data_IF_987640367175
#
_entry.id   IF_987640367175
#
_cell.length_a   1.000
_cell.length_b   1.000
_cell.length_c   1.000
_cell.angle_alpha   90.00
_cell.angle_beta   90.00
_cell.angle_gamma   90.00
#
_symmetry.space_group_name_H-M   'P 1'
#
loop_
_entity.id
_entity.type
_entity.pdbx_description
1 polymer ?
#
# COMPACT_ATOMS: atom_id res chain seq x y z
N UNK A 1 -13.43 40.67 -23.82
CA UNK A 1 -14.24 39.95 -22.75
C UNK A 1 -14.58 39.05 -22.59
N UNK A 2 -14.43 38.10 -21.46
CA UNK A 2 -15.08 37.13 -20.93
C UNK A 2 -14.24 35.47 -21.18
N UNK A 3 -13.18 35.33 -20.62
CA UNK A 3 -12.43 34.03 -20.22
C UNK A 3 -13.24 32.64 -19.75
N UNK A 4 -13.16 31.52 -21.00
CA UNK A 4 -13.50 30.33 -20.29
C UNK A 4 -12.56 29.11 -20.77
N UNK A 5 -11.44 29.32 -19.54
CA UNK A 5 -10.79 28.10 -19.41
C UNK A 5 -12.04 27.37 -18.66
N UNK A 6 -12.54 26.07 -19.76
CA UNK A 6 -13.49 24.94 -18.77
C UNK A 6 -12.61 23.90 -18.86
N UNK A 7 -12.39 23.79 -17.59
CA UNK A 7 -11.97 22.66 -17.03
C UNK A 7 -11.58 21.51 -16.66
N UNK A 8 -9.78 21.60 -17.02
CA UNK A 8 -9.27 20.22 -16.35
C UNK A 8 -9.79 19.90 -15.20
N UNK A 9 -10.71 18.88 -15.30
CA UNK A 9 -10.71 17.79 -14.40
C UNK A 9 -10.69 16.31 -15.33
N UNK A 10 -9.48 16.17 -15.30
CA UNK A 10 -9.68 14.35 -15.93
C UNK A 10 -9.81 13.68 -14.22
N UNK A 11 -11.44 13.45 -14.49
CA UNK A 11 -11.83 13.20 -13.31
C UNK A 11 -10.73 11.19 -13.19
N UNK A 12 -10.07 11.27 -12.72
CA UNK A 12 -9.39 10.10 -12.39
C UNK A 12 -10.33 9.21 -11.62
N UNK A 13 -11.48 8.40 -12.52
CA UNK A 13 -11.94 7.50 -12.16
C UNK A 13 -11.41 6.04 -11.45
N UNK A 14 -10.97 5.65 -9.95
CA UNK A 14 -10.64 4.75 -10.19
C UNK A 14 -11.71 3.55 -10.13
N UNK A 15 -11.11 2.08 -11.28
CA UNK A 15 -11.70 1.71 -12.31
C UNK A 15 -11.69 0.19 -11.13
N UNK A 16 -12.90 0.32 -9.77
CA UNK A 16 -12.91 -0.62 -8.73
C UNK A 16 -13.21 -1.81 -9.80
N UNK A 17 -11.97 -2.98 -10.04
CA UNK A 17 -11.81 -3.65 -10.31
C UNK A 17 -11.91 -4.79 -9.31
N UNK A 18 -13.01 -5.32 -9.06
CA UNK A 18 -13.93 -6.22 -8.55
C UNK A 18 -12.84 -7.50 -8.25
N UNK A 19 -11.67 -7.46 -7.19
CA UNK A 19 -10.66 -8.67 -7.14
C UNK A 19 -11.43 -9.18 -6.29
N UNK A 20 -11.72 -10.69 -6.26
CA UNK A 20 -12.08 -11.89 -5.36
C UNK A 20 -10.89 -11.74 -4.28
N UNK A 21 -11.88 -11.85 -3.26
CA UNK A 21 -10.94 -11.31 -1.76
C UNK A 21 -9.64 -12.30 -1.34
N UNK A 22 -9.62 -13.10 -2.02
CA UNK A 22 -8.36 -14.29 -1.87
C UNK A 22 -7.28 -14.12 -2.77
N UNK A 23 -7.55 -13.16 -3.76
CA UNK A 23 -5.76 -13.02 -4.74
C UNK A 23 -5.95 -11.45 -4.40
N UNK A 24 -6.43 -10.96 -3.56
CA UNK A 24 -5.96 -9.11 -3.99
C UNK A 24 -5.21 -9.14 -2.92
N UNK A 25 -3.84 -8.65 -3.84
CA UNK A 25 -2.25 -8.34 -3.22
C UNK A 25 -2.99 -7.15 -2.28
N UNK A 26 -2.12 -7.21 -1.12
CA UNK A 26 -2.66 -5.91 0.39
C UNK A 26 -2.07 -4.64 -0.19
N UNK A 27 -2.97 -3.90 -0.28
CA UNK A 27 -2.89 -2.36 -0.86
C UNK A 27 -2.43 -1.64 0.36
N UNK A 28 -1.74 -0.71 0.55
CA UNK A 28 -1.19 -0.19 1.62
C UNK A 28 -1.79 1.29 2.02
N UNK A 29 -2.73 1.02 2.97
CA UNK A 29 -3.40 2.48 3.54
C UNK A 29 -3.16 3.54 3.43
N UNK A 30 -3.71 4.70 2.96
CA UNK A 30 -3.36 6.11 2.19
C UNK A 30 -3.40 6.95 3.64
N UNK A 31 -2.60 7.59 4.13
CA UNK A 31 -2.72 8.53 4.98
C UNK A 31 -4.15 8.92 5.61
N UNK A 32 -5.04 9.15 4.67
CA UNK A 32 -6.65 9.58 5.12
C UNK A 32 -7.14 8.61 5.66
N UNK A 33 -7.03 7.13 5.10
CA UNK A 33 -7.57 5.96 6.00
C UNK A 33 -7.07 5.53 7.16
N UNK A 34 -6.29 5.57 6.81
CA UNK A 34 -4.88 5.26 8.50
C UNK A 34 -5.43 6.30 9.43
N UNK A 35 -5.92 7.87 9.34
CA UNK A 35 -6.20 8.68 10.46
C UNK A 35 -7.78 8.36 10.58
N UNK A 36 -8.69 7.57 9.45
CA UNK A 36 -9.92 7.49 9.82
C UNK A 36 -9.82 6.47 10.78
N UNK A 37 -9.04 5.70 11.38
CA UNK A 37 -8.80 4.31 11.62
C UNK A 37 -8.59 4.70 13.79
N UNK A 38 -7.92 6.04 13.89
CA UNK A 38 -7.08 6.57 14.77
C UNK A 38 -8.12 6.98 15.60
N UNK A 39 -8.37 7.61 17.04
CA UNK A 39 -9.07 8.19 17.54
C UNK A 39 -8.89 10.16 17.32
N UNK A 40 -10.21 10.91 17.54
CA UNK A 40 -10.04 12.06 17.19
C UNK A 40 -9.03 12.91 17.78
N UNK A 41 -8.40 12.74 19.10
CA UNK A 41 -7.87 12.93 20.06
C UNK A 41 -6.20 13.24 19.69
N UNK A 42 -6.05 12.68 18.23
CA UNK A 42 -4.37 11.85 17.81
C UNK A 42 -3.77 13.49 17.27
N UNK A 43 -2.77 13.48 18.04
CA UNK A 43 -1.97 14.72 17.51
C UNK A 43 -1.35 14.70 16.23
N UNK A 44 -0.50 15.93 15.53
CA UNK A 44 -0.63 15.83 13.86
C UNK A 44 1.04 15.01 14.36
N UNK A 45 2.20 15.30 15.45
CA UNK A 45 3.28 14.26 15.74
C UNK A 45 3.19 12.72 15.53
N UNK A 46 2.05 12.48 16.49
CA UNK A 46 1.98 11.32 16.60
C UNK A 46 1.52 10.36 15.31
N UNK A 47 0.45 11.27 14.53
CA UNK A 47 -0.31 10.56 13.62
C UNK A 47 1.21 10.41 12.25
N UNK A 48 1.85 11.20 12.74
CA UNK A 48 3.27 10.69 11.19
C UNK A 48 3.96 9.55 11.63
N UNK A 49 4.08 9.94 13.06
CA UNK A 49 5.15 8.57 13.73
C UNK A 49 4.42 7.62 14.20
N UNK A 50 3.10 6.90 14.02
CA UNK A 50 2.23 6.24 14.04
C UNK A 50 2.39 5.56 12.28
N UNK A 51 2.13 6.51 11.55
CA UNK A 51 1.62 6.33 9.77
C UNK A 51 2.99 5.44 9.51
N UNK A 52 4.50 6.46 9.80
CA UNK A 52 5.71 6.08 9.61
C UNK A 52 5.62 4.33 9.71
N UNK A 53 5.47 4.18 10.84
CA UNK A 53 5.44 2.74 11.52
C UNK A 53 4.85 1.59 10.87
N UNK A 54 3.74 2.17 10.69
CA UNK A 54 2.30 1.24 9.70
C UNK A 54 3.17 1.10 8.48
N UNK A 55 3.73 2.03 7.16
CA UNK A 55 4.18 2.05 6.22
C UNK A 55 5.32 0.80 6.36
N UNK A 56 6.68 0.61 7.18
CA UNK A 56 7.63 -0.17 7.84
C UNK A 56 7.14 -1.54 7.78
N UNK A 57 6.46 -1.83 8.79
CA UNK A 57 5.57 -2.39 9.16
C UNK A 57 4.85 -3.30 7.68
N UNK A 58 3.92 -2.97 7.43
CA UNK A 58 3.01 -3.19 5.91
C UNK A 58 4.63 -3.35 4.91
N UNK A 59 5.60 -3.16 4.65
CA UNK A 59 6.56 -3.40 3.27
C UNK A 59 7.05 -4.90 4.10
N UNK A 60 7.69 -4.95 5.23
CA UNK A 60 8.03 -5.95 6.38
C UNK A 60 7.39 -7.39 6.16
N UNK A 61 5.52 -6.87 6.09
CA UNK A 61 4.56 -7.94 5.96
C UNK A 61 4.88 -8.47 4.51
N UNK A 62 4.78 -7.87 3.12
CA UNK A 62 4.72 -7.89 1.89
C UNK A 62 5.84 -9.04 1.46
N UNK A 63 7.00 -8.18 2.17
CA UNK A 63 8.21 -9.22 1.92
C UNK A 63 8.56 -10.57 2.37
N UNK A 64 7.73 -10.75 3.77
CA UNK A 64 7.63 -12.06 4.60
C UNK A 64 6.73 -12.94 3.77
N UNK A 65 5.48 -12.04 2.96
CA UNK A 65 4.57 -13.37 2.62
C UNK A 65 5.44 -13.53 1.10
N UNK A 66 6.12 -12.42 0.79
CA UNK A 66 6.95 -12.61 -0.65
C UNK A 66 7.44 -14.28 -0.67
N UNK A 67 8.21 -13.89 0.57
CA UNK A 67 9.77 -14.90 0.78
C UNK A 67 8.50 -16.17 1.63
N UNK A 68 7.47 -15.92 2.07
CA UNK A 68 6.64 -17.33 2.43
C UNK A 68 6.12 -18.05 1.42
N UNK A 69 5.60 -17.36 0.53
CA UNK A 69 4.92 -17.74 -0.65
C UNK A 69 5.65 -19.18 -1.80
N UNK A 70 7.45 -18.63 -1.52
CA UNK A 70 8.28 -18.90 -2.33
C UNK A 70 9.33 -19.84 -1.70
N UNK A 71 9.20 -19.51 -0.49
CA UNK A 71 10.36 -20.60 0.27
C UNK A 71 10.67 -22.43 0.05
N UNK A 72 9.41 -23.02 -0.45
CA UNK A 72 9.29 -24.01 -0.76
C UNK A 72 9.77 -24.62 -2.10
N UNK A 73 9.81 -22.95 -3.20
CA UNK A 73 9.77 -23.31 -4.78
C UNK A 73 11.82 -23.57 -5.04
N UNK A 74 12.09 -24.74 -5.89
CA UNK A 74 13.44 -24.87 -5.79
C UNK A 74 13.98 -24.56 -6.72
N UNK A 75 13.48 -23.60 -7.45
CA UNK A 75 14.43 -22.49 -8.27
C UNK A 75 14.79 -21.18 -7.57
N UNK A 76 13.77 -21.10 -6.34
CA UNK A 76 14.40 -19.74 -5.24
C UNK A 76 15.51 -19.97 -4.60
N UNK A 77 15.30 -20.95 -3.90
CA UNK A 77 16.78 -22.00 -3.36
C UNK A 77 18.07 -22.00 -4.46
N UNK A 78 18.00 -22.26 -5.64
CA UNK A 78 19.02 -22.35 -6.21
C UNK A 78 18.84 -20.83 -6.97
N UNK A 79 18.26 -19.61 -6.67
CA UNK A 79 18.50 -18.32 -7.51
C UNK A 79 19.10 -17.64 -6.43
N UNK A 80 18.64 -18.12 -5.08
CA UNK A 80 19.40 -17.01 -3.67
C UNK A 80 20.90 -17.45 -3.78
N UNK A 81 21.09 -18.81 -3.39
CA UNK A 81 22.14 -19.88 -3.05
C UNK A 81 23.63 -19.01 -3.73
N UNK A 82 23.11 -18.86 -5.10
CA UNK A 82 24.33 -18.75 -6.63
C UNK A 82 24.14 -16.63 -6.43
N UNK A 83 23.67 -15.88 -5.63
CA UNK A 83 23.81 -14.44 -5.79
C UNK A 83 24.54 -14.33 -3.94
N UNK A 84 24.81 -14.96 -3.37
CA UNK A 84 25.41 -14.51 -1.65
C UNK A 84 26.75 -14.81 -2.04
#
# INVERSE_FOLDING_TARGET
MSNVLDSATDTYDPVVKTVTEEDAVPVMMTFKKFLATQDDSITDEEAIAKYSEYKLEFRRQELQKFFTAHKDEQWWVMMMIKHC
#
